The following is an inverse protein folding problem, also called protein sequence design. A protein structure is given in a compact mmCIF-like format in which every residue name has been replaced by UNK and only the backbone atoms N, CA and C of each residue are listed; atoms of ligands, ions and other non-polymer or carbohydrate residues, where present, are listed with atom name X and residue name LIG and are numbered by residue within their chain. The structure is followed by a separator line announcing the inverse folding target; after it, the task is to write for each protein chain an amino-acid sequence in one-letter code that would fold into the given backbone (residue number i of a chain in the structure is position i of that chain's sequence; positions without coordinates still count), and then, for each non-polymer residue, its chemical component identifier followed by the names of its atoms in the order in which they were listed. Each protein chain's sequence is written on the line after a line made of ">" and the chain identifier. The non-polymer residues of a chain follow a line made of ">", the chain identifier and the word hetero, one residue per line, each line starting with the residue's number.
data_IF_392106202843
#
_entry.id   IF_392106202843
#
_cell.length_a   1.000
_cell.length_b   1.000
_cell.length_c   1.000
_cell.angle_alpha   90.00
_cell.angle_beta   90.00
_cell.angle_gamma   90.00
#
_symmetry.space_group_name_H-M   'P 1'
#
loop_
_entity.id
_entity.type
_entity.pdbx_description
1 polymer ?
#
# COMPACT_ATOMS: atom_id res chain seq x y z
N UNK A 1 8.55 -16.96 -15.37
CA UNK A 1 9.24 -17.11 -13.94
C UNK A 1 8.34 -16.87 -13.17
N UNK A 2 8.42 -17.53 -11.60
CA UNK A 2 7.49 -17.52 -10.37
C UNK A 2 7.69 -16.21 -10.11
N UNK A 3 6.84 -15.17 -10.22
CA UNK A 3 7.19 -13.87 -9.33
C UNK A 3 6.98 -13.97 -7.91
N UNK A 4 7.50 -13.64 -7.54
CA UNK A 4 6.75 -13.34 -5.36
C UNK A 4 6.74 -12.07 -5.60
N UNK A 5 5.13 -11.91 -4.73
CA UNK A 5 4.62 -10.84 -4.32
C UNK A 5 4.58 -10.89 -2.88
N UNK A 6 4.65 -9.65 -1.92
CA UNK A 6 5.03 -9.40 -0.45
C UNK A 6 3.82 -7.76 -0.66
N UNK A 7 2.68 -8.02 0.01
CA UNK A 7 2.03 -7.29 0.61
C UNK A 7 2.25 -6.92 2.06
N UNK A 8 2.32 -5.41 2.40
CA UNK A 8 2.56 -5.07 3.44
C UNK A 8 1.20 -4.21 3.69
N UNK A 9 0.81 -4.59 5.52
CA UNK A 9 -0.30 -4.17 5.69
C UNK A 9 0.47 -3.26 7.53
N UNK A 10 -0.50 -2.27 8.14
CA UNK A 10 0.00 -1.62 9.57
C UNK A 10 -0.89 -0.43 9.47
N UNK A 11 -0.83 0.19 10.41
CA UNK A 11 -1.29 1.13 11.49
C UNK A 11 -0.96 2.39 10.46
N UNK A 12 -1.29 3.38 9.87
CA UNK A 12 0.09 4.93 9.58
C UNK A 12 0.62 5.25 10.33
N UNK A 13 2.04 5.56 10.21
CA UNK A 13 3.25 5.47 10.85
C UNK A 13 3.83 4.34 11.19
N UNK A 14 3.30 3.12 11.10
CA UNK A 14 4.09 2.02 11.53
C UNK A 14 5.53 1.76 10.51
N UNK A 15 5.28 2.50 9.30
CA UNK A 15 6.95 1.85 8.59
C UNK A 15 7.07 1.54 7.51
N UNK A 16 5.67 0.74 6.97
CA UNK A 16 5.24 0.58 6.02
C UNK A 16 6.10 0.54 4.44
N UNK A 17 6.01 1.72 4.30
CA UNK A 17 6.74 2.26 2.86
C UNK A 17 8.30 2.03 3.19
N UNK A 18 9.04 2.03 4.28
CA UNK A 18 10.31 2.31 4.56
C UNK A 18 10.65 0.86 4.61
N UNK A 19 10.05 -0.19 5.39
CA UNK A 19 9.92 -1.96 4.82
C UNK A 19 9.69 -2.17 3.55
N UNK A 20 8.66 -1.95 3.19
CA UNK A 20 8.94 -2.03 1.42
C UNK A 20 10.01 -1.58 0.35
N UNK A 21 10.25 -0.47 1.08
CA UNK A 21 11.55 -0.10 0.23
C UNK A 21 12.82 -1.07 0.54
N UNK A 22 13.33 -1.84 1.77
CA UNK A 22 14.61 -2.57 2.08
C UNK A 22 14.06 -4.77 1.78
N UNK A 23 12.91 -4.74 0.61
CA UNK A 23 12.92 -6.16 0.32
C UNK A 23 13.97 -6.10 -0.94
N UNK A 24 14.85 -7.14 -0.86
CA UNK A 24 15.75 -7.46 -1.76
C UNK A 24 15.27 -7.53 -3.52
N UNK A 25 15.27 -6.50 -4.03
CA UNK A 25 15.19 -6.94 -5.50
C UNK A 25 13.72 -6.51 -5.20
N UNK A 26 13.09 -5.95 -4.41
CA UNK A 26 11.36 -5.75 -4.29
C UNK A 26 11.38 -4.32 -5.55
N UNK A 27 9.95 -4.71 -6.70
CA UNK A 27 9.21 -3.16 -7.68
C UNK A 27 8.12 -2.88 -6.60
N UNK A 28 8.40 -1.84 -6.54
CA UNK A 28 6.93 -1.01 -5.73
C UNK A 28 6.02 -0.92 -6.47
N UNK A 29 4.80 -1.54 -6.61
CA UNK A 29 3.67 -1.58 -7.12
C UNK A 29 2.61 -1.23 -5.87
N UNK A 30 1.97 -0.21 -5.60
CA UNK A 30 1.33 0.08 -4.74
C UNK A 30 -0.45 0.11 -5.89
N UNK A 31 -1.58 -0.31 -4.85
CA UNK A 31 -2.94 0.02 -5.18
C UNK A 31 -3.22 1.48 -5.02
N UNK A 32 -2.63 2.20 -4.33
CA UNK A 32 -2.54 3.78 -4.85
C UNK A 32 -2.55 4.21 -5.90
N UNK A 33 -1.24 3.90 -6.20
CA UNK A 33 -0.29 4.85 -7.74
C UNK A 33 -1.52 5.46 -8.62
N UNK A 34 -2.34 4.34 -8.98
CA UNK A 34 -3.56 5.09 -10.09
C UNK A 34 -4.35 5.92 -9.40
N UNK A 35 -4.03 5.86 -8.21
CA UNK A 35 -5.39 7.30 -7.92
C UNK A 35 -4.60 8.85 -7.29
N UNK A 36 -3.13 8.27 -7.30
CA UNK A 36 -2.40 9.67 -7.04
C UNK A 36 -2.15 10.08 -8.70
N UNK A 37 -1.71 9.45 -9.65
CA UNK A 37 -1.64 9.67 -11.13
C UNK A 37 -2.58 9.93 -11.68
N UNK A 38 -3.71 9.52 -11.44
CA UNK A 38 -5.61 9.97 -12.55
C UNK A 38 -5.78 11.20 -11.30
N UNK A 39 -5.63 11.74 -10.08
CA UNK A 39 -5.74 12.78 -9.55
C UNK A 39 -5.24 13.93 -10.02
N UNK A 40 -3.54 13.58 -10.23
CA UNK A 40 -2.89 14.70 -10.43
C UNK A 40 -3.06 15.43 -12.04
N UNK A 41 -3.96 14.24 -12.82
CA UNK A 41 -3.78 14.71 -13.94
C UNK A 41 -5.54 15.30 -13.94
N UNK A 42 -6.16 15.12 -12.94
CA UNK A 42 -7.73 15.80 -13.09
C UNK A 42 -7.55 16.71 -13.06
N UNK A 43 -6.71 17.13 -11.49
CA UNK A 43 -6.54 18.47 -10.38
C UNK A 43 -5.36 19.33 -11.59
N UNK A 44 -5.01 18.84 -12.23
CA UNK A 44 -4.02 20.10 -13.00
C UNK A 44 -2.61 19.86 -12.21
N UNK A 45 -2.74 19.02 -10.84
CA UNK A 45 -1.94 19.37 -10.12
C UNK A 45 -0.04 18.29 -10.32
N UNK A 46 1.08 18.91 -9.63
CA UNK A 46 1.89 17.44 -9.32
C UNK A 46 1.38 16.51 -8.36
N UNK A 47 1.87 15.50 -9.01
CA UNK A 47 1.70 13.98 -8.14
C UNK A 47 2.17 14.39 -6.37
N UNK A 48 3.50 14.71 -7.03
CA UNK A 48 4.38 15.21 -5.44
C UNK A 48 3.24 16.16 -4.23
N UNK A 49 2.75 16.85 -4.77
CA UNK A 49 1.81 18.04 -4.17
C UNK A 49 0.39 16.85 -3.20
N UNK A 50 0.21 15.81 -4.06
CA UNK A 50 -0.59 14.63 -3.13
C UNK A 50 -0.17 13.72 -2.54
N UNK A 51 1.00 13.69 -2.64
CA UNK A 51 2.14 12.93 -2.05
C UNK A 51 2.61 12.83 -0.92
N UNK A 52 2.75 14.84 -0.65
CA UNK A 52 3.19 15.14 0.31
C UNK A 52 2.63 15.07 1.93
N UNK A 53 3.65 14.15 2.80
CA UNK A 53 2.77 13.80 4.00
C UNK A 53 2.78 15.08 5.05
N UNK A 54 2.87 16.42 5.07
CA UNK A 54 3.20 17.68 5.66
C UNK A 54 1.71 18.07 5.29
N UNK A 55 1.16 18.04 3.66
CA UNK A 55 0.02 18.26 3.62
C UNK A 55 -1.31 17.98 3.36
N UNK A 56 -0.90 16.44 3.39
CA UNK A 56 -1.89 15.26 3.46
C UNK A 56 -3.69 15.49 3.90
N UNK A 57 -3.30 16.37 4.83
CA UNK A 57 -4.66 16.99 5.68
C UNK A 57 -5.05 18.14 5.25
N UNK A 58 -4.56 18.78 4.92
CA UNK A 58 -4.80 20.17 4.87
C UNK A 58 -5.18 20.60 3.21
N UNK A 59 -6.73 21.35 3.02
CA UNK A 59 -7.22 21.60 1.83
C UNK A 59 -6.31 22.04 0.87
N UNK A 60 -6.32 21.49 -0.31
CA UNK A 60 -5.60 22.24 -1.65
C UNK A 60 -5.99 23.56 -1.96
N UNK A 61 -5.46 23.90 -2.13
CA UNK A 61 -6.52 25.94 -2.90
C UNK A 61 -6.63 25.55 -4.26
N UNK A 62 -8.44 26.04 -3.54
CA UNK A 62 -8.56 26.26 -5.25
C UNK A 62 -10.18 24.69 -4.79
N UNK A 63 -9.24 23.80 -4.37
CA UNK A 63 -9.87 22.74 -4.46
C UNK A 63 -11.29 21.85 -2.85
N UNK A 64 -11.15 23.09 -1.64
CA UNK A 64 -11.45 22.93 -0.55
C UNK A 64 -11.81 21.75 -0.06
N UNK A 65 -10.78 20.29 -0.36
CA UNK A 65 -10.87 19.29 0.17
C UNK A 65 -8.96 18.93 0.65
N UNK A 66 -8.93 18.21 1.24
CA UNK A 66 -7.89 18.10 1.39
C UNK A 66 -6.94 16.08 0.39
N UNK A 67 -5.49 16.14 -0.16
CA UNK A 67 -5.47 14.90 -0.64
C UNK A 67 -5.98 14.06 0.01
N UNK A 68 -6.02 13.64 0.97
CA UNK A 68 -6.55 12.30 1.73
C UNK A 68 -8.06 12.43 1.66
N UNK A 69 -8.53 12.98 1.71
CA UNK A 69 -10.19 13.20 1.24
C UNK A 69 -10.49 12.60 -0.40
N UNK A 70 -9.54 13.44 -1.40
CA UNK A 70 -9.90 13.02 -2.68
C UNK A 70 -9.35 11.99 -3.25
N UNK A 71 -8.40 11.33 -2.67
CA UNK A 71 -7.64 9.67 -2.55
C UNK A 71 -8.75 8.93 -1.74
N UNK A 72 -9.35 8.82 -0.72
CA UNK A 72 -10.56 8.07 -0.41
C UNK A 72 -12.02 8.56 -0.92
N UNK A 73 -12.18 9.40 -1.41
CA UNK A 73 -13.19 9.41 -2.22
C UNK A 73 -13.59 9.01 -3.51
N UNK A 74 -12.15 9.30 -4.39
CA UNK A 74 -11.39 8.28 -5.63
C UNK A 74 -11.81 7.05 -5.21
N UNK A 75 -10.74 6.68 -4.56
CA UNK A 75 -10.50 5.18 -3.83
C UNK A 75 -11.62 4.43 -3.44
N UNK A 76 -12.85 4.86 -3.00
CA UNK A 76 -13.11 3.94 -1.68
C UNK A 76 -15.03 4.66 -2.49
N UNK A 77 -15.39 5.75 -1.86
CA UNK A 77 -16.55 5.99 -2.49
C UNK A 77 -16.80 5.93 -4.10
N UNK A 78 -16.37 6.53 -5.01
CA UNK A 78 -16.27 6.21 -6.38
C UNK A 78 -15.81 4.97 -7.28
N UNK A 79 -14.75 4.82 -6.42
CA UNK A 79 -14.06 3.30 -7.14
C UNK A 79 -14.54 2.11 -6.72
N UNK A 80 -14.76 1.49 -5.37
CA UNK A 80 -15.32 0.27 -5.34
C UNK A 80 -16.82 0.44 -5.00
N UNK A 81 -17.72 1.49 -4.74
CA UNK A 81 -18.90 1.39 -4.06
C UNK A 81 -19.68 1.82 -5.55
N UNK A 82 -19.31 3.07 -5.96
CA UNK A 82 -20.32 2.96 -7.26
C UNK A 82 -19.66 2.34 -8.53
N UNK A 83 -18.22 2.26 -8.94
CA UNK A 83 -17.81 1.36 -10.17
C UNK A 83 -18.09 -0.09 -9.97
N UNK A 84 -17.02 -0.67 -9.23
CA UNK A 84 -16.41 -1.96 -8.99
C UNK A 84 -15.74 -2.30 -7.87
N UNK A 85 -16.49 -3.35 -7.03
CA UNK A 85 -15.39 -3.07 -5.35
C UNK A 85 -14.06 -3.90 -5.62
N UNK A 86 -13.74 -4.63 -7.04
CA UNK A 86 -12.76 -5.11 -7.07
C UNK A 86 -12.06 -4.15 -8.18
N UNK A 87 -12.25 -3.09 -8.59
CA UNK A 87 -11.44 -1.95 -9.62
C UNK A 87 -9.81 -2.08 -9.26
N UNK A 88 -9.29 -2.20 -8.34
CA UNK A 88 -8.20 -1.48 -8.14
C UNK A 88 -7.25 -2.83 -7.33
N UNK A 89 -8.04 -3.91 -7.63
CA UNK A 89 -7.55 -5.59 -7.56
C UNK A 89 -7.54 -5.47 -9.24
N UNK A 90 -8.26 -5.41 -9.79
CA UNK A 90 -8.04 -5.50 -11.35
C UNK A 90 -6.93 -4.92 -12.06
N UNK A 91 -6.60 -3.18 -11.58
CA UNK A 91 -5.84 -2.26 -11.94
C UNK A 91 -4.47 -2.85 -11.39
N UNK A 92 -4.39 -3.70 -9.73
CA UNK A 92 -2.61 -4.16 -9.34
C UNK A 92 -2.83 -5.59 -10.35
N UNK A 93 -3.33 -6.25 -10.78
CA UNK A 93 -2.97 -7.57 -11.03
C UNK A 93 -2.37 -7.27 -12.65
N UNK A 94 -3.08 -6.26 -13.24
CA UNK A 94 -2.70 -5.87 -14.52
C UNK A 94 -1.18 -5.50 -14.55
N UNK A 95 -0.96 -4.50 -13.47
CA UNK A 95 0.47 -3.87 -13.49
C UNK A 95 1.30 -4.86 -12.60
N UNK A 96 0.85 -5.80 -11.98
CA UNK A 96 1.25 -7.10 -11.45
C UNK A 96 2.07 -7.67 -12.91
N UNK A 97 0.84 -8.34 -13.49
CA UNK A 97 1.88 -8.85 -14.88
C UNK A 97 2.63 -8.21 -15.71
N UNK A 98 2.04 -6.98 -16.27
CA UNK A 98 3.16 -6.36 -16.63
C UNK A 98 5.07 -5.69 -15.95
N UNK A 99 4.96 -6.13 -14.82
CA UNK A 99 6.17 -5.67 -14.15
C UNK A 99 6.72 -7.91 -14.29
N UNK A 100 6.01 -8.74 -14.51
CA UNK A 100 6.16 -10.17 -14.69
C UNK A 100 6.62 -9.95 -15.58
N UNK A 101 6.22 -9.76 -16.86
CA UNK A 101 6.69 -10.00 -18.06
C UNK A 101 7.74 -8.70 -18.77
N UNK A 102 8.08 -7.89 -18.23
CA UNK A 102 9.29 -6.78 -17.85
C UNK A 102 10.42 -7.69 -16.97
N UNK A 103 10.21 -8.77 -16.84
CA UNK A 103 11.11 -9.79 -15.55
C UNK A 103 11.39 -9.16 -14.22
N UNK A 104 10.54 -8.53 -13.67
CA UNK A 104 10.58 -8.10 -12.51
C UNK A 104 10.14 -9.48 -11.34
N UNK A 105 11.22 -9.64 -11.02
CA UNK A 105 10.81 -11.09 -10.17
C UNK A 105 9.94 -11.12 -8.80
N UNK A 106 10.43 -10.14 -7.93
CA UNK A 106 9.35 -9.61 -6.45
C UNK A 106 9.01 -8.22 -6.84
N UNK A 107 7.48 -8.43 -6.45
CA UNK A 107 6.48 -7.09 -6.44
C UNK A 107 6.60 -6.83 -4.99
N UNK A 108 6.64 -5.61 -4.43
CA UNK A 108 6.04 -5.12 -3.58
C UNK A 108 4.98 -4.25 -3.25
N UNK A 109 3.93 -4.54 -2.47
CA UNK A 109 2.98 -3.80 -2.45
C UNK A 109 2.75 -3.29 -0.90
N UNK A 110 2.86 -1.79 -0.99
CA UNK A 110 3.06 -0.80 0.45
C UNK A 110 1.99 -0.91 1.34
N UNK A 111 0.96 -0.43 0.84
CA UNK A 111 -0.09 -0.59 0.99
C UNK A 111 -1.66 -1.16 0.98
N UNK A 112 -1.57 -2.37 1.22
CA UNK A 112 -2.92 -3.50 1.43
C UNK A 112 -3.67 -3.16 2.99
N UNK A 113 -4.87 -2.76 2.29
CA UNK A 113 -5.80 -1.98 3.52
C UNK A 113 -7.15 -3.05 3.66
N UNK A 114 -7.36 -3.54 2.52
CA UNK A 114 -8.78 -4.49 2.39
C UNK A 114 -8.10 -6.00 2.31
N UNK A 115 -9.63 -6.93 2.74
CA UNK A 115 -9.45 -8.31 2.70
C UNK A 115 -9.11 -8.80 1.38
N UNK A 116 -9.84 -7.99 0.48
CA UNK A 116 -9.66 -8.57 -1.21
C UNK A 116 -8.78 -8.27 -1.41
N UNK A 117 -7.65 -7.31 -1.73
CA UNK A 117 -6.51 -7.13 -1.93
C UNK A 117 -5.53 -8.17 -1.01
N UNK A 118 -5.45 -8.51 0.34
CA UNK A 118 -4.63 -9.58 1.33
C UNK A 118 -4.91 -10.67 0.40
N UNK A 119 -6.18 -11.41 -0.07
CA UNK A 119 -6.46 -12.21 -0.31
C UNK A 119 -6.61 -12.54 -1.59
N UNK A 120 -6.48 -11.49 -2.48
CA UNK A 120 -5.46 -11.94 -4.40
C UNK A 120 -4.18 -11.96 -3.78
N UNK A 121 -3.34 -11.11 -3.28
CA UNK A 121 -2.04 -11.45 -2.81
C UNK A 121 -1.81 -13.19 -2.71
N UNK A 122 -2.67 -13.43 -1.57
CA UNK A 122 -2.41 -14.58 -1.51
C UNK A 122 -2.47 -15.88 -2.29
N UNK A 123 -4.06 -15.73 -3.31
CA UNK A 123 -4.21 -16.61 -4.33
C UNK A 123 -3.22 -16.35 -5.37
N UNK A 124 -2.17 -14.75 -5.85
CA UNK A 124 -1.18 -15.23 -6.32
C UNK A 124 0.11 -15.92 -5.79
N UNK A 125 0.11 -16.22 -4.53
CA UNK A 125 0.86 -16.85 -3.93
C UNK A 125 2.21 -16.31 -3.35
N UNK A 126 1.01 -14.98 -3.22
CA UNK A 126 2.02 -13.94 -2.16
C UNK A 126 2.16 -14.28 -0.55
N UNK A 127 3.06 -12.89 -0.60
CA UNK A 127 2.27 -12.96 1.46
C UNK A 127 1.98 -11.34 1.91
N UNK A 128 1.38 -12.11 2.69
CA UNK A 128 1.04 -10.34 3.79
C UNK A 128 1.62 -10.15 4.79
N UNK A 129 2.96 -9.21 5.01
CA UNK A 129 3.33 -9.40 6.26
C UNK A 129 2.68 -7.69 7.18
N UNK A 130 2.58 -8.12 8.15
CA UNK A 130 2.07 -7.07 9.26
C UNK A 130 3.59 -6.39 9.37
N UNK A 131 3.37 -5.04 9.42
CA UNK A 131 4.51 -4.19 10.15
C UNK A 131 3.86 -3.85 11.30
N UNK A 132 4.10 -4.08 12.54
CA UNK A 132 3.99 -3.40 14.09
C UNK A 132 5.04 -2.68 14.58
N UNK A 133 4.77 -1.28 15.00
CA UNK A 133 5.66 -0.47 15.61
C UNK A 133 4.74 -0.15 16.89
N UNK A 134 5.51 -0.28 18.20
CA UNK A 134 4.90 -0.05 19.35
C UNK A 134 4.83 1.25 19.68
N UNK A 135 3.31 1.14 20.23
CA UNK A 135 2.70 2.94 20.19
C UNK A 135 2.26 3.69 19.54
N UNK A 136 1.97 2.76 17.92
CA UNK A 136 1.60 3.53 16.42
C UNK A 136 -0.18 2.80 16.66
N UNK A 137 -0.84 3.60 17.12
CA UNK A 137 -2.60 2.69 17.12
C UNK A 137 -3.27 2.79 15.49
N UNK A 138 -3.89 1.78 15.18
CA UNK A 138 -4.93 2.62 14.30
C UNK A 138 -5.66 3.78 14.22
N UNK A 139 -5.85 4.40 12.92
CA UNK A 139 -6.48 5.55 13.29
C UNK A 139 -7.76 4.73 12.37
N UNK A 140 -8.61 4.67 13.41
CA UNK A 140 -10.09 4.50 13.10
C UNK A 140 -11.07 5.38 12.12
N UNK A 141 -11.11 5.93 11.88
CA UNK A 141 -11.62 7.60 10.91
C UNK A 141 -12.46 6.99 9.65
N UNK A 142 -11.55 5.69 9.41
CA UNK A 142 -12.24 5.63 7.85
C UNK A 142 -11.85 4.18 7.42
N UNK A 143 -13.07 3.20 6.41
CA UNK A 143 -12.99 1.99 6.33
C UNK A 143 -11.21 1.55 5.63
N UNK A 144 -11.00 2.19 4.96
CA UNK A 144 -9.99 1.83 4.51
C UNK A 144 -8.54 1.78 5.82
N UNK A 145 -8.92 1.85 7.04
CA UNK A 145 -7.74 2.31 8.39
C UNK A 145 -8.14 1.54 9.46
N UNK A 146 -9.02 0.19 9.08
CA UNK A 146 -9.89 -0.76 10.02
C UNK A 146 -8.62 -1.48 9.94
N UNK A 147 -7.52 -1.76 9.81
CA UNK A 147 -6.31 -2.87 9.48
C UNK A 147 -7.13 -4.13 8.88
N UNK A 148 -6.34 -5.53 8.55
CA UNK A 148 -6.69 -6.96 8.81
C UNK A 148 -6.64 -7.57 9.42
N UNK A 149 -7.44 -8.69 9.41
CA UNK A 149 -7.84 -9.76 10.43
C UNK A 149 -6.45 -10.77 10.03
N UNK A 150 -6.13 -11.02 11.19
CA UNK A 150 -5.25 -11.84 11.59
C UNK A 150 -4.68 -13.32 10.72
N UNK A 151 -5.89 -13.81 10.78
CA UNK A 151 -5.49 -14.43 9.43
C UNK A 151 -5.67 -14.38 8.41
N UNK A 152 -5.43 -13.22 7.74
CA UNK A 152 -4.94 -12.71 6.38
C UNK A 152 -3.00 -12.37 6.72
N UNK A 153 -2.42 -12.47 7.95
CA UNK A 153 -1.48 -12.04 8.01
C UNK A 153 -0.57 -12.95 7.82
N UNK A 154 0.38 -13.13 6.89
CA UNK A 154 1.62 -14.39 6.61
C UNK A 154 2.72 -14.44 7.66
N UNK A 155 2.89 -13.16 8.06
CA UNK A 155 4.36 -12.83 8.71
C UNK A 155 4.04 -11.45 9.29
N UNK A 156 4.53 -11.86 10.59
CA UNK A 156 5.01 -10.07 12.03
C UNK A 156 6.45 -9.14 11.41
N UNK A 157 6.86 -8.31 11.16
CA UNK A 157 8.06 -7.49 11.14
C UNK A 157 7.66 -6.23 12.34
N UNK A 158 8.21 -6.47 13.70
CA UNK A 158 8.29 -5.08 14.51
C UNK A 158 9.58 -4.50 14.29
N UNK A 159 8.75 -2.77 14.27
CA UNK A 159 9.39 -1.68 14.19
C UNK A 159 9.71 -1.33 15.26
N UNK A 160 10.48 -2.00 15.87
CA UNK A 160 10.79 -1.03 17.43
C UNK A 160 12.11 -0.51 17.67
N UNK A 161 12.97 -0.42 16.63
CA UNK A 161 14.93 -0.38 16.80
C UNK A 161 14.81 0.78 15.67
N UNK A 162 16.30 0.97 15.25
CA UNK A 162 16.82 1.32 14.73
C UNK A 162 16.15 1.42 13.14
N UNK A 163 16.73 2.28 11.83
CA UNK A 163 16.54 1.56 10.71
C UNK A 163 16.90 0.78 9.79
N UNK A 164 18.25 0.23 10.44
CA UNK A 164 19.01 -0.42 10.15
C UNK A 164 18.20 -1.99 10.53
N UNK A 165 18.23 -2.20 12.25
CA UNK A 165 17.37 -3.21 12.85
C UNK A 165 16.08 -3.61 11.73
N UNK A 166 15.67 -2.79 11.43
CA UNK A 166 14.57 -2.94 10.47
C UNK A 166 14.64 -3.31 9.36
N UNK A 167 15.64 -3.12 8.87
CA UNK A 167 16.46 -3.75 7.68
C UNK A 167 16.84 -5.17 7.70
N UNK A 168 17.74 -5.39 9.08
CA UNK A 168 17.59 -6.99 9.18
C UNK A 168 16.58 -7.84 9.60
N UNK A 169 15.28 -7.29 9.82
CA UNK A 169 14.51 -7.72 10.05
C UNK A 169 13.10 -8.37 9.20
N UNK A 170 13.16 -7.59 7.91
CA UNK A 170 13.00 -7.32 6.69
C UNK A 170 13.61 -8.54 5.78
N UNK A 171 14.69 -8.07 5.97
CA UNK A 171 15.58 -9.25 5.00
C UNK A 171 16.35 -10.61 5.63
N UNK A 172 15.76 -10.80 7.34
CA UNK A 172 15.53 -12.16 7.29
C UNK A 172 14.61 -12.45 7.32
N UNK A 173 13.15 -11.89 7.60
CA UNK A 173 12.00 -12.17 6.44
C UNK A 173 11.72 -12.79 5.72
N UNK A 174 12.40 -12.10 4.29
CA UNK A 174 12.44 -12.32 3.16
C UNK A 174 12.78 -13.74 2.95
N UNK A 175 14.51 -13.68 3.12
CA UNK A 175 15.19 -15.00 3.26
C UNK A 175 14.44 -16.19 3.60
N UNK A 176 13.44 -16.32 4.69
CA UNK A 176 12.06 -17.62 4.74
C UNK A 176 11.52 -17.82 3.75
#
# INVERSE_FOLDING_TARGET
>A
MTRRIIGFTGPAGAGKDLAASMVPGGHRIAFADPLYQGLAVMLGVPEAVLRDRSGKERPLAGFGASPRQLLQTLGTEWGRQMVCHDIWLRVAYWRWEQAAAAGLGVIVVPDVRFENEARQIRSEGGEVWLIHRPGVEPVAAHSSEAGLPLRLIDRLVVNDGTVDQLRERVEATFSR
#
